data_IF_531240377825
#
_entry.id   IF_531240377825
#
_cell.length_a   1.000
_cell.length_b   1.000
_cell.length_c   1.000
_cell.angle_alpha   90.00
_cell.angle_beta   90.00
_cell.angle_gamma   90.00
#
_symmetry.space_group_name_H-M   'P 1'
#
loop_
_entity.id
_entity.type
_entity.pdbx_description
1 polymer ?
#
# COMPACT_ATOMS: atom_id res chain seq x y z
N UNK A 1 4.55 -0.55 15.28
CA UNK A 1 3.69 -2.14 14.22
C UNK A 1 2.43 -1.98 13.83
N UNK A 2 2.15 -1.12 12.63
CA UNK A 2 0.85 -1.37 12.39
C UNK A 2 0.77 -2.42 10.78
N UNK A 3 -0.73 -3.20 10.58
CA UNK A 3 -0.78 -4.30 9.69
C UNK A 3 -1.85 -3.53 8.75
N UNK A 4 -1.49 -2.84 7.65
CA UNK A 4 -2.19 -2.74 6.28
C UNK A 4 -2.76 -4.08 5.72
N UNK A 5 -4.09 -3.93 5.53
CA UNK A 5 -4.52 -5.01 4.49
C UNK A 5 -5.05 -4.36 3.43
N UNK A 6 -4.57 -5.11 2.05
CA UNK A 6 -4.22 -5.00 1.06
C UNK A 6 -5.50 -6.39 0.24
N UNK A 7 -6.87 -5.18 0.22
CA UNK A 7 -7.68 -6.34 0.01
C UNK A 7 -8.27 -5.99 -1.40
N UNK A 8 -8.36 -5.11 -2.21
CA UNK A 8 -8.54 -4.88 -3.46
C UNK A 8 -7.39 -5.61 -4.36
N UNK A 9 -7.99 -6.06 -5.79
CA UNK A 9 -7.22 -7.32 -6.53
C UNK A 9 -6.95 -5.88 -7.80
N UNK A 10 -7.39 -5.06 -7.92
CA UNK A 10 -6.52 -3.67 -8.62
C UNK A 10 -6.60 -2.74 -8.01
N UNK A 11 -5.18 -2.17 -8.35
CA UNK A 11 -4.92 -0.54 -8.14
C UNK A 11 -4.60 -0.03 -9.13
N UNK A 12 -4.42 1.35 -8.99
CA UNK A 12 -4.12 2.28 -10.26
C UNK A 12 -3.09 3.28 -9.88
N UNK A 13 -2.66 2.89 -9.01
CA UNK A 13 -1.09 3.66 -8.36
C UNK A 13 -1.50 5.19 -7.40
N UNK A 14 -2.80 5.41 -6.93
CA UNK A 14 -2.64 7.15 -6.54
C UNK A 14 -2.44 7.00 -5.28
N UNK A 15 -2.80 6.16 -4.61
CA UNK A 15 -2.90 6.37 -3.52
C UNK A 15 -4.03 6.88 -2.63
N UNK A 16 -5.39 6.42 -3.03
CA UNK A 16 -6.33 7.11 -2.78
C UNK A 16 -7.69 6.68 -2.28
N UNK A 17 -7.40 4.91 -2.62
CA UNK A 17 -8.47 4.20 -2.88
C UNK A 17 -7.84 3.00 -1.76
N UNK A 18 -9.00 3.42 -0.47
CA UNK A 18 -8.87 2.29 0.78
C UNK A 18 -8.51 0.57 0.28
N UNK A 19 -8.03 0.11 1.00
CA UNK A 19 -7.43 -1.51 0.69
C UNK A 19 -6.83 -1.72 -0.46
N UNK A 20 -6.61 -0.76 -1.18
CA UNK A 20 -5.27 -1.17 -2.10
C UNK A 20 -4.02 -0.80 -2.05
N UNK A 21 -2.96 -1.67 -2.64
CA UNK A 21 -1.79 -1.51 -2.23
C UNK A 21 -1.13 -0.15 -1.99
N UNK A 22 -1.21 1.03 -2.87
CA UNK A 22 -0.92 2.07 -2.94
C UNK A 22 -1.03 3.10 -1.97
N UNK A 23 -2.53 2.73 -1.55
CA UNK A 23 -3.02 3.56 -0.18
C UNK A 23 -2.41 3.01 1.37
N UNK A 24 -2.19 1.60 0.99
CA UNK A 24 -1.82 0.66 2.42
C UNK A 24 0.19 1.48 2.23
N UNK A 25 0.80 1.47 0.97
CA UNK A 25 1.94 2.23 1.25
C UNK A 25 1.97 3.53 1.22
N UNK A 26 1.09 4.58 1.17
CA UNK A 26 0.86 6.30 1.66
C UNK A 26 0.76 6.04 3.19
N UNK A 27 -0.24 5.34 3.90
CA UNK A 27 -0.08 5.43 5.19
C UNK A 27 0.76 4.73 5.72
N UNK A 28 1.48 3.91 5.50
CA UNK A 28 2.80 3.22 5.90
C UNK A 28 3.89 4.31 6.15
N UNK A 29 4.09 5.04 4.82
CA UNK A 29 5.19 6.10 4.99
C UNK A 29 4.75 7.17 6.00
N UNK A 30 3.83 6.99 6.17
CA UNK A 30 3.13 8.31 7.52
C UNK A 30 3.25 8.22 8.89
N UNK A 31 2.92 6.85 9.12
CA UNK A 31 3.24 6.16 10.33
C UNK A 31 4.45 5.70 10.58
N UNK A 32 4.97 6.26 11.85
CA UNK A 32 6.46 6.34 12.21
C UNK A 32 6.52 5.03 13.15
N UNK A 33 7.77 4.56 12.50
CA UNK A 33 8.09 3.15 12.50
C UNK A 33 7.70 1.79 12.14
N UNK A 34 8.22 0.90 12.46
CA UNK A 34 8.27 -0.32 11.36
C UNK A 34 6.73 -0.98 11.64
N UNK A 35 6.29 -1.02 9.90
CA UNK A 35 4.94 -1.12 9.53
C UNK A 35 5.05 -2.44 8.52
N UNK A 36 4.08 -3.18 9.05
CA UNK A 36 3.39 -4.14 7.65
C UNK A 36 2.41 -3.56 6.51
N UNK A 37 2.24 -4.73 5.55
CA UNK A 37 1.55 -4.80 4.49
C UNK A 37 1.51 -6.21 4.54
N UNK A 38 0.16 -6.60 4.23
CA UNK A 38 -0.45 -7.48 4.34
C UNK A 38 -1.21 -7.49 3.05
N UNK A 39 -0.93 -8.53 1.78
CA UNK A 39 -1.78 -8.94 0.37
C UNK A 39 -2.59 -9.84 0.90
N UNK A 40 -3.91 -9.63 1.14
CA UNK A 40 -4.80 -10.67 0.99
C UNK A 40 -5.60 -11.21 -0.30
N UNK A 41 -5.14 -10.60 -1.31
CA UNK A 41 -5.45 -11.00 -2.94
C UNK A 41 -4.18 -10.63 -3.74
N UNK A 42 -4.30 -11.31 -5.01
CA UNK A 42 -3.34 -11.30 -6.21
C UNK A 42 -3.70 -9.58 -6.22
N UNK A 43 -3.07 -8.42 -6.30
CA UNK A 43 -3.33 -6.97 -6.78
C UNK A 43 -2.44 -7.26 -8.54
N UNK A 44 -3.47 -6.72 -8.78
CA UNK A 44 -3.05 -6.22 -10.81
C UNK A 44 -2.57 -4.74 -10.22
N UNK A 45 -1.89 -4.17 -10.83
CA UNK A 45 -1.22 -2.88 -10.52
C UNK A 45 -1.90 -2.43 -12.45
N UNK A 46 -2.81 -1.11 -12.83
CA UNK A 46 -3.16 -1.02 -13.74
C UNK A 46 -2.80 0.13 -14.25
N UNK A 47 -1.84 1.28 -13.75
CA UNK A 47 -1.12 1.92 -14.08
C UNK A 47 0.29 2.58 -13.65
N UNK A 48 1.43 3.57 -13.53
CA UNK A 48 2.18 3.72 -12.80
C UNK A 48 2.33 4.05 -11.58
N UNK A 49 2.49 3.28 -10.38
CA UNK A 49 2.51 3.38 -9.22
C UNK A 49 3.26 5.01 -9.08
N UNK A 50 2.61 6.12 -8.57
CA UNK A 50 2.36 6.96 -8.05
C UNK A 50 3.44 7.85 -6.16
N UNK A 51 2.54 6.29 -5.53
CA UNK A 51 3.19 6.61 -4.04
C UNK A 51 4.53 5.70 -3.72
N UNK A 52 5.32 6.47 -3.13
CA UNK A 52 6.84 6.17 -3.07
C UNK A 52 6.89 5.06 -1.77
N UNK A 53 7.79 3.79 -2.41
CA UNK A 53 7.84 3.07 -1.25
C UNK A 53 8.99 3.49 -0.20
N UNK A 54 8.97 4.07 0.94
CA UNK A 54 10.01 3.88 1.76
C UNK A 54 9.79 2.98 3.13
N UNK A 55 10.78 1.90 2.88
CA UNK A 55 10.77 1.04 3.78
C UNK A 55 11.94 1.46 4.86
N UNK A 56 11.82 0.60 5.97
CA UNK A 56 13.20 1.23 6.80
C UNK A 56 14.67 0.47 6.07
N UNK A 57 15.92 0.18 6.72
CA UNK A 57 16.63 -0.74 5.90
C UNK A 57 17.20 -1.88 6.37
#
# INVERSE_FOLDING_TARGET
>A
MTLYQVTQSTDNGNGNTVGTLSYAIRQANVNAGTDAIELKTNVRITSVMKTLLNSDA
#
